data_IF_054500190427
#
_entry.id   IF_054500190427
#
_cell.length_a   1.000
_cell.length_b   1.000
_cell.length_c   1.000
_cell.angle_alpha   90.00
_cell.angle_beta   90.00
_cell.angle_gamma   90.00
#
_symmetry.space_group_name_H-M   'P 1'
#
loop_
_entity.id
_entity.type
_entity.pdbx_description
1 polymer ?
#
# COMPACT_ATOMS: atom_id res chain seq x y z
N UNK A 1 -10.98 1.68 8.43
CA UNK A 1 -9.51 1.51 7.31
C UNK A 1 -9.03 1.51 9.19
N UNK A 2 -8.84 3.19 9.29
CA UNK A 2 -7.99 3.49 10.73
C UNK A 2 -8.62 2.72 11.83
N UNK A 3 -9.64 2.31 12.58
CA UNK A 3 -9.98 1.87 13.04
C UNK A 3 -9.75 0.63 12.75
N UNK A 4 -9.94 -0.54 11.87
CA UNK A 4 -9.28 -2.18 12.02
C UNK A 4 -7.48 -1.66 11.69
N UNK A 5 -6.97 -0.62 11.71
CA UNK A 5 -5.57 -0.29 11.63
C UNK A 5 -5.30 -0.55 12.60
N UNK A 6 -5.80 0.58 13.95
CA UNK A 6 -5.68 0.10 14.96
C UNK A 6 -6.09 -1.03 15.63
N UNK A 7 -6.81 -1.39 15.81
CA UNK A 7 -7.21 -2.94 15.75
C UNK A 7 -5.70 -4.22 15.53
N UNK A 8 -5.95 -3.88 14.71
CA UNK A 8 -4.61 -4.73 13.62
C UNK A 8 -3.31 -4.33 14.05
N UNK A 9 -2.87 -3.52 14.31
CA UNK A 9 -1.77 -3.00 15.34
C UNK A 9 -1.58 -3.22 16.66
N UNK A 10 -2.25 -3.38 17.47
CA UNK A 10 -2.97 -3.94 18.34
C UNK A 10 -3.17 -5.55 19.36
N UNK A 11 -3.59 -6.15 18.09
CA UNK A 11 -3.64 -7.52 17.81
C UNK A 11 -2.96 -8.10 17.15
N UNK A 12 -1.95 -7.42 16.37
CA UNK A 12 -0.90 -8.05 15.79
C UNK A 12 -0.23 -9.25 15.80
N UNK A 13 0.59 -9.20 17.54
CA UNK A 13 1.02 -10.65 17.92
C UNK A 13 -0.01 -11.82 18.04
N UNK A 14 -1.12 -11.59 18.62
CA UNK A 14 -2.40 -12.35 18.14
C UNK A 14 -2.54 -13.22 17.03
N UNK A 15 -3.39 -12.40 16.17
CA UNK A 15 -3.51 -12.62 14.51
C UNK A 15 -2.15 -13.31 14.11
N UNK A 16 -0.94 -12.95 14.49
CA UNK A 16 0.36 -14.06 13.56
C UNK A 16 -0.03 -15.47 13.92
N UNK A 17 0.13 -15.54 15.50
CA UNK A 17 -0.10 -16.85 16.30
C UNK A 17 -1.10 -17.61 15.60
N UNK A 18 -2.14 -17.06 15.40
CA UNK A 18 -3.35 -17.95 14.47
C UNK A 18 -2.97 -18.55 13.46
N UNK A 19 -1.84 -18.05 12.68
CA UNK A 19 -1.60 -18.90 11.73
C UNK A 19 -0.71 -19.63 11.28
N UNK A 20 0.68 -19.18 12.19
CA UNK A 20 1.79 -19.51 12.13
C UNK A 20 2.47 -20.39 13.50
N UNK A 21 1.20 -20.48 14.30
CA UNK A 21 1.33 -21.12 15.68
C UNK A 21 2.25 -20.38 16.72
N UNK A 22 3.12 -20.93 17.28
CA UNK A 22 4.12 -20.37 18.63
C UNK A 22 5.03 -20.20 18.35
N UNK A 23 5.69 -19.77 16.88
CA UNK A 23 7.15 -19.54 16.53
C UNK A 23 7.33 -18.18 17.02
N UNK A 24 8.30 -17.61 18.45
CA UNK A 24 8.80 -16.21 18.57
C UNK A 24 9.16 -15.66 17.16
N UNK A 25 10.21 -15.83 16.71
CA UNK A 25 10.66 -15.58 15.84
C UNK A 25 10.03 -14.95 14.87
N UNK A 26 8.93 -15.73 14.55
CA UNK A 26 7.57 -15.59 13.09
C UNK A 26 6.86 -15.05 13.32
N UNK A 27 6.60 -14.76 14.99
CA UNK A 27 5.29 -13.78 15.39
C UNK A 27 6.01 -12.42 15.93
N UNK A 28 7.83 -12.25 16.42
CA UNK A 28 7.79 -11.01 16.23
C UNK A 28 8.07 -10.17 14.63
N UNK A 29 8.65 -10.90 13.87
CA UNK A 29 9.04 -10.28 12.16
C UNK A 29 7.59 -10.02 11.81
N UNK A 30 6.70 -11.01 12.03
CA UNK A 30 4.92 -10.71 11.28
C UNK A 30 4.64 -9.19 11.60
N UNK A 31 4.47 -9.14 13.24
CA UNK A 31 3.83 -8.21 14.24
C UNK A 31 4.72 -6.62 13.88
N UNK A 32 6.11 -6.80 13.47
CA UNK A 32 6.77 -5.43 13.14
C UNK A 32 6.08 -5.33 12.06
N UNK A 33 6.08 -5.95 11.10
CA UNK A 33 5.37 -5.64 9.61
C UNK A 33 4.13 -5.12 9.14
N UNK A 34 2.96 -5.63 10.25
CA UNK A 34 1.55 -5.47 10.63
C UNK A 34 1.41 -3.75 11.04
N UNK A 35 2.52 -3.83 12.18
CA UNK A 35 2.49 -2.53 12.51
C UNK A 35 3.37 -1.15 11.72
N UNK A 36 4.04 -1.55 10.72
CA UNK A 36 4.50 -0.93 9.95
C UNK A 36 3.83 -0.56 8.71
N UNK A 37 3.41 -1.27 8.35
CA UNK A 37 2.49 -1.23 6.76
C UNK A 37 1.03 -0.73 7.53
N UNK A 38 0.31 -1.57 8.12
CA UNK A 38 -1.29 -1.08 8.30
C UNK A 38 -1.73 0.27 8.50
N UNK A 39 -0.54 1.17 8.91
CA UNK A 39 -1.36 2.85 8.77
C UNK A 39 -1.34 2.87 7.78
N UNK A 40 -0.42 2.77 6.51
CA UNK A 40 -0.65 3.18 5.08
C UNK A 40 -1.45 2.58 4.46
N UNK A 41 -2.17 1.40 4.77
CA UNK A 41 -3.74 1.07 4.08
C UNK A 41 -4.81 2.16 3.79
N UNK A 42 -4.36 3.18 4.69
CA UNK A 42 -5.60 3.94 4.41
C UNK A 42 -5.19 4.56 2.65
N UNK A 43 -4.33 4.75 2.68
CA UNK A 43 -4.00 5.43 0.98
C UNK A 43 -4.17 4.58 0.18
N UNK A 44 -3.97 2.96 0.86
CA UNK A 44 -4.31 2.26 -0.50
C UNK A 44 -5.64 1.49 -0.55
N UNK A 45 -6.58 2.50 0.41
CA UNK A 45 -7.77 2.24 0.44
C UNK A 45 -8.64 2.87 -0.46
N UNK A 46 -7.61 4.30 -0.62
CA UNK A 46 -8.29 5.16 -1.34
C UNK A 46 -7.93 5.10 -2.69
N UNK A 47 -6.84 4.33 -3.26
CA UNK A 47 -6.37 4.12 -4.37
C UNK A 47 -7.27 3.17 -5.15
N UNK A 48 -7.62 1.87 -4.24
CA UNK A 48 -8.61 1.09 -4.81
C UNK A 48 -9.87 1.38 -4.99
N UNK A 49 -10.42 2.32 -4.41
CA UNK A 49 -12.15 2.75 -3.89
C UNK A 49 -11.78 3.59 -5.41
N UNK A 50 -11.29 4.69 -5.47
CA UNK A 50 -10.85 5.71 -6.37
C UNK A 50 -10.90 5.24 -7.94
N UNK A 51 -9.66 3.88 -8.02
CA UNK A 51 -9.23 3.46 -9.04
C UNK A 51 -10.27 2.55 -10.03
N UNK A 52 -11.05 1.81 -8.87
CA UNK A 52 -12.61 1.41 -9.49
C UNK A 52 -13.61 2.85 -9.93
N UNK A 53 -13.30 3.37 -9.40
CA UNK A 53 -14.60 4.55 -9.39
C UNK A 53 -14.19 5.43 -10.90
N UNK A 54 -12.75 5.54 -11.41
CA UNK A 54 -12.19 5.64 -12.61
C UNK A 54 -12.62 4.49 -13.54
N UNK A 55 -13.02 3.59 -13.37
CA UNK A 55 -12.53 2.47 -14.23
C UNK A 55 -13.58 2.56 -14.81
N UNK A 56 -14.97 2.49 -13.50
CA UNK A 56 -16.72 2.42 -13.78
C UNK A 56 -17.28 3.65 -14.11
N UNK A 57 -16.23 4.91 -14.54
CA UNK A 57 -16.71 5.91 -15.44
C UNK A 57 -15.88 6.08 -16.45
N UNK A 58 -14.98 4.78 -17.41
CA UNK A 58 -14.67 4.59 -18.81
C UNK A 58 -12.93 5.23 -18.66
N UNK A 59 -12.25 6.11 -17.55
CA UNK A 59 -11.17 6.07 -17.57
C UNK A 59 -10.17 5.28 -16.95
N UNK A 60 -10.07 3.97 -17.21
CA UNK A 60 -9.55 2.69 -17.21
C UNK A 60 -7.65 3.00 -17.31
N UNK A 61 -7.80 4.18 -18.04
CA UNK A 61 -5.59 3.81 -18.43
C UNK A 61 -5.21 5.08 -17.81
N UNK A 62 -5.96 6.06 -17.21
CA UNK A 62 -5.33 6.82 -15.97
C UNK A 62 -4.94 5.85 -14.92
N UNK A 63 -5.98 5.03 -13.84
CA UNK A 63 -5.35 4.69 -12.75
C UNK A 63 -4.29 3.40 -13.45
N UNK A 64 -4.42 2.42 -14.58
CA UNK A 64 -3.55 2.23 -14.86
C UNK A 64 -1.89 2.63 -14.87
N UNK A 65 -1.86 3.68 -15.93
CA UNK A 65 -0.42 4.25 -15.65
C UNK A 65 0.16 5.06 -14.55
N UNK A 66 -1.01 5.38 -13.61
CA UNK A 66 -0.63 5.64 -12.52
C UNK A 66 0.29 4.88 -11.03
N UNK A 67 -0.06 3.41 -11.53
CA UNK A 67 0.13 2.20 -10.80
C UNK A 67 1.25 1.61 -11.39
N UNK A 68 1.55 1.46 -12.65
CA UNK A 68 2.51 1.05 -13.65
C UNK A 68 4.21 2.12 -13.32
N UNK A 69 3.49 3.38 -13.43
CA UNK A 69 4.75 4.58 -12.87
C UNK A 69 4.81 4.27 -11.32
N UNK A 70 4.22 4.28 -9.90
CA UNK A 70 4.43 3.98 -8.48
C UNK A 70 4.92 2.42 -8.62
N UNK A 71 4.74 1.45 -9.67
CA UNK A 71 5.36 0.17 -9.27
C UNK A 71 6.46 0.57 -9.89
N UNK A 72 7.21 0.77 -10.94
CA UNK A 72 8.09 0.56 -11.55
C UNK A 72 9.21 1.67 -11.62
N UNK A 73 8.30 3.19 -11.17
CA UNK A 73 9.12 4.26 -11.47
C UNK A 73 9.17 4.46 -10.17
N UNK A 74 8.57 3.57 -9.04
CA UNK A 74 9.45 4.09 -7.39
C UNK A 74 9.41 3.06 -6.71
N UNK A 75 8.11 1.91 -6.85
CA UNK A 75 8.69 1.04 -5.55
C UNK A 75 9.50 -0.06 -5.98
N UNK A 76 10.02 -0.33 -6.95
CA UNK A 76 10.79 -1.19 -7.93
C UNK A 76 12.54 -0.52 -6.95
N UNK A 77 12.63 0.55 -7.72
CA UNK A 77 13.77 1.13 -7.89
C UNK A 77 14.34 1.45 -5.86
N UNK A 78 13.15 2.04 -5.35
CA UNK A 78 13.18 2.21 -3.83
C UNK A 78 13.45 0.60 -2.76
N UNK A 79 12.53 -0.25 -3.52
CA UNK A 79 12.86 -1.56 -2.86
C UNK A 79 14.59 -1.65 -3.05
N UNK A 80 14.99 -2.12 -4.43
CA UNK A 80 16.57 -2.26 -4.56
C UNK A 80 17.40 -1.05 -3.56
N UNK A 81 16.73 -0.27 -3.64
CA UNK A 81 18.33 0.50 -3.19
C UNK A 81 18.07 0.54 -1.28
N UNK A 82 16.66 0.49 -0.73
CA UNK A 82 16.29 0.32 0.90
C UNK A 82 17.00 -1.19 1.16
N UNK A 83 16.57 -1.98 0.47
CA UNK A 83 16.87 -3.19 0.59
C UNK A 83 18.21 -3.73 1.00
N UNK A 84 19.37 -2.27 0.50
CA UNK A 84 20.70 -2.45 0.56
C UNK A 84 21.25 -1.67 1.34
N UNK A 85 20.48 -1.07 2.07
CA UNK A 85 20.83 -0.16 3.80
C UNK A 85 20.21 -0.33 4.78
N UNK A 86 19.31 -1.54 4.71
CA UNK A 86 18.07 -1.94 5.88
C UNK A 86 18.94 -3.29 6.28
N UNK A 87 19.21 -4.05 7.23
CA UNK A 87 19.55 -5.24 7.67
C UNK A 87 17.97 -5.48 9.26
N UNK A 88 17.13 -6.78 8.89
CA UNK A 88 17.18 -7.40 7.69
C UNK A 88 16.87 -6.59 6.49
N UNK A 89 17.19 -6.81 5.06
CA UNK A 89 16.76 -6.73 3.78
C UNK A 89 15.00 -6.27 3.04
N UNK A 90 14.62 -6.91 4.48
CA UNK A 90 13.40 -7.24 4.10
C UNK A 90 12.78 -5.99 4.77
N UNK A 91 12.52 -5.08 5.74
CA UNK A 91 12.23 -4.24 6.53
C UNK A 91 12.25 -3.31 5.59
N UNK A 92 13.56 -2.90 4.53
CA UNK A 92 13.88 -1.85 3.62
C UNK A 92 12.58 -1.76 2.22
N UNK A 93 12.40 -3.38 2.17
CA UNK A 93 11.24 -4.13 0.78
C UNK A 93 9.82 -3.07 1.81
N UNK A 94 9.64 -3.42 2.90
CA UNK A 94 7.78 -3.55 3.46
C UNK A 94 7.90 -1.57 3.42
N UNK A 95 8.87 -1.15 3.87
CA UNK A 95 8.77 0.90 3.39
C UNK A 95 8.98 0.98 2.30
N UNK A 96 9.15 0.36 1.15
CA UNK A 96 9.73 0.72 -0.33
C UNK A 96 7.92 0.86 -0.71
N UNK A 97 7.16 -0.46 -0.14
CA UNK A 97 5.92 -1.08 -0.64
C UNK A 97 5.11 0.51 -0.14
N UNK A 98 5.23 0.60 1.00
CA UNK A 98 4.34 1.35 2.02
C UNK A 98 4.71 2.67 1.27
N UNK A 99 5.87 3.44 0.95
CA UNK A 99 6.00 4.94 0.46
C UNK A 99 5.25 4.86 -0.78
N UNK A 100 5.08 3.70 -1.90
CA UNK A 100 4.69 3.94 -2.75
C UNK A 100 3.02 3.29 -3.46
N UNK A 101 2.80 2.75 -2.30
CA UNK A 101 1.08 2.88 -1.95
C UNK A 101 0.98 3.74 -1.55
N UNK A 102 1.08 4.76 -0.70
CA UNK A 102 0.94 6.03 -0.35
C UNK A 102 0.55 7.03 -1.32
N UNK A 103 1.77 6.85 -1.93
CA UNK A 103 2.00 7.55 -3.08
C UNK A 103 0.96 7.78 -4.87
N UNK A 104 0.81 5.86 -4.81
CA UNK A 104 0.10 5.81 -5.74
C UNK A 104 -1.86 6.26 -5.17
N UNK A 105 -1.95 6.75 -4.04
CA UNK A 105 -3.22 6.66 -3.45
C UNK A 105 -3.58 7.99 -3.78
N UNK A 106 -2.14 9.15 -3.44
CA UNK A 106 -2.31 10.33 -3.73
C UNK A 106 -2.61 11.12 -4.67
N UNK A 107 -2.08 10.35 -5.85
CA UNK A 107 -1.75 10.40 -7.27
C UNK A 107 -3.10 10.28 -7.41
N UNK A 108 -4.21 9.11 -7.31
CA UNK A 108 -5.03 8.51 -7.66
C UNK A 108 -6.28 9.76 -7.24
N UNK A 109 -5.95 10.34 -5.74
CA UNK A 109 -7.10 11.27 -5.21
C UNK A 109 -6.69 12.15 -5.91
N UNK A 110 -5.67 12.67 -6.25
CA UNK A 110 -5.26 14.28 -6.73
C UNK A 110 -6.06 14.22 -8.50
N UNK A 111 -5.86 12.61 -9.40
CA UNK A 111 -6.57 12.63 -10.85
C UNK A 111 -7.79 12.58 -10.22
N UNK A 112 -8.60 12.23 -9.44
CA UNK A 112 -10.03 11.82 -9.42
C UNK A 112 -10.26 13.25 -8.77
N UNK A 113 -9.68 13.99 -7.84
CA UNK A 113 -10.50 15.66 -7.89
C UNK A 113 -9.88 16.41 -9.25
N UNK A 114 -8.86 16.02 -9.80
CA UNK A 114 -8.81 16.98 -11.05
C UNK A 114 -9.96 17.35 -12.25
N UNK A 115 -10.95 15.74 -11.96
CA UNK A 115 -12.25 15.57 -12.76
C UNK A 115 -11.88 15.33 -14.34
N UNK A 116 -10.77 14.86 -14.45
CA UNK A 116 -10.55 14.43 -15.96
C UNK A 116 -11.60 13.49 -16.48
N UNK A 117 -12.06 12.66 -15.53
CA UNK A 117 -13.14 11.57 -16.12
C UNK A 117 -14.26 12.07 -15.91
N UNK A 118 -14.31 13.48 -16.01
CA UNK A 118 -16.02 13.96 -16.27
C UNK A 118 -15.95 14.38 -17.65
N UNK A 119 -15.08 14.41 -18.21
CA UNK A 119 -14.56 15.23 -19.73
C UNK A 119 -14.65 13.98 -20.99
N UNK A 120 -14.73 12.71 -20.16
CA UNK A 120 -14.48 11.66 -21.29
C UNK A 120 -16.29 11.21 -21.34
N UNK A 121 -17.17 11.65 -22.38
CA UNK A 121 -18.29 11.16 -22.87
C UNK A 121 -18.15 9.41 -23.01
N UNK A 122 -18.82 8.66 -22.19
CA UNK A 122 -18.78 7.13 -22.80
C UNK A 122 -20.07 7.30 -23.64
#
# INVERSE_FOLDING_TARGET
>A
MVLAAGAIALWAPALIRTFTGDDPEVVRIGAEYLQTVTPFYVFVAFGIVLGRALNGAGDTLAPMILTIVTLWGVQVPLALHLSALWDPPTRGIWWAISVANVLNGLLVIGWFQAGFWKRKRV
#
